data_IF_478554483677
#
_entry.id   IF_478554483677
#
_cell.length_a   1.000
_cell.length_b   1.000
_cell.length_c   1.000
_cell.angle_alpha   90.00
_cell.angle_beta   90.00
_cell.angle_gamma   90.00
#
_symmetry.space_group_name_H-M   'P 1'
#
loop_
_entity.id
_entity.type
_entity.pdbx_description
1 polymer ?
#
# COMPACT_ATOMS: atom_id res chain seq x y z
N UNK A 1 -2.54 9.22 -30.36
CA UNK A 1 -2.07 7.82 -31.26
C UNK A 1 -1.23 8.36 -32.80
N UNK A 2 -2.36 8.30 -34.03
CA UNK A 2 -1.84 8.62 -34.92
C UNK A 2 -0.36 9.71 -35.16
N UNK A 3 -0.11 10.93 -34.20
CA UNK A 3 0.70 11.25 -34.02
C UNK A 3 2.17 11.21 -34.16
N UNK A 4 2.42 9.91 -33.28
CA UNK A 4 3.48 9.31 -32.59
C UNK A 4 3.70 8.14 -34.08
N UNK A 5 2.58 7.52 -34.55
CA UNK A 5 2.88 6.64 -35.95
C UNK A 5 3.58 7.71 -36.76
N UNK A 6 3.58 8.78 -37.43
CA UNK A 6 3.71 10.39 -38.17
C UNK A 6 5.17 9.60 -38.05
N UNK A 7 6.06 9.35 -37.27
CA UNK A 7 6.87 9.68 -35.98
C UNK A 7 7.68 8.43 -36.44
N UNK A 8 7.15 7.58 -36.27
CA UNK A 8 8.06 5.80 -36.20
C UNK A 8 8.06 6.31 -34.95
N UNK A 9 6.82 6.30 -34.09
CA UNK A 9 7.01 5.91 -32.76
C UNK A 9 5.86 5.07 -32.15
N UNK A 10 6.30 3.80 -31.95
CA UNK A 10 5.70 2.39 -30.82
C UNK A 10 5.78 3.04 -29.33
N UNK A 11 4.53 2.85 -29.01
CA UNK A 11 4.12 2.66 -27.75
C UNK A 11 3.70 1.50 -27.19
N UNK A 12 4.24 1.32 -26.05
CA UNK A 12 4.53 0.01 -25.38
C UNK A 12 3.96 0.19 -23.87
N UNK A 13 4.15 -0.52 -22.88
CA UNK A 13 3.23 -0.60 -21.84
C UNK A 13 3.50 0.26 -21.14
N UNK A 14 4.59 1.01 -20.38
CA UNK A 14 5.42 1.84 -20.17
C UNK A 14 6.44 2.60 -20.65
N UNK A 15 6.28 2.96 -21.53
CA UNK A 15 7.24 3.57 -22.23
C UNK A 15 6.55 4.22 -23.85
N UNK A 16 7.59 5.14 -24.75
CA UNK A 16 7.66 5.17 -26.08
C UNK A 16 9.36 4.84 -26.84
N UNK A 17 8.72 3.85 -27.73
CA UNK A 17 10.17 3.19 -28.63
C UNK A 17 10.20 3.87 -30.09
N UNK A 18 11.18 4.50 -30.40
CA UNK A 18 11.24 4.33 -31.95
C UNK A 18 11.61 3.28 -32.53
N UNK A 19 10.41 2.63 -33.81
CA UNK A 19 10.48 1.54 -34.47
C UNK A 19 12.02 0.84 -34.29
N UNK A 20 12.66 1.81 -34.99
CA UNK A 20 13.89 1.26 -35.58
C UNK A 20 14.89 0.62 -34.37
N UNK A 21 14.57 0.77 -33.11
CA UNK A 21 15.18 0.62 -31.95
C UNK A 21 14.56 -0.96 -31.37
N UNK A 22 13.21 -1.67 -31.97
CA UNK A 22 13.18 -2.54 -31.59
C UNK A 22 13.33 -3.63 -32.37
N UNK A 23 13.70 -4.45 -31.47
CA UNK A 23 13.96 -5.89 -31.42
C UNK A 23 13.21 -6.86 -31.91
N UNK A 24 12.03 -6.79 -31.02
CA UNK A 24 11.04 -7.71 -31.18
C UNK A 24 9.78 -7.51 -30.14
N UNK A 25 8.79 -7.37 -31.21
CA UNK A 25 7.15 -6.61 -30.29
C UNK A 25 7.40 -7.74 -28.65
N UNK A 26 6.97 -6.78 -28.11
CA UNK A 26 6.12 -7.25 -26.55
C UNK A 26 4.70 -7.63 -26.56
N UNK A 27 4.08 -7.46 -27.63
CA UNK A 27 2.44 -7.02 -27.75
C UNK A 27 2.19 -8.60 -28.84
N UNK A 28 0.79 -8.91 -28.43
CA UNK A 28 0.04 -9.60 -28.96
C UNK A 28 -1.31 -9.33 -29.89
N UNK A 29 -0.91 -7.67 -30.37
CA UNK A 29 -2.23 -7.10 -31.21
C UNK A 29 -2.38 -7.68 -32.42
N UNK A 30 -3.34 -7.69 -33.55
CA UNK A 30 -3.26 -7.71 -34.83
C UNK A 30 -2.10 -7.33 -35.76
N UNK A 31 -1.36 -6.42 -35.39
CA UNK A 31 -0.54 -6.10 -36.19
C UNK A 31 0.53 -7.03 -35.80
N UNK A 32 1.36 -6.79 -34.47
CA UNK A 32 1.99 -7.55 -33.52
C UNK A 32 2.58 -9.37 -33.89
N UNK A 33 1.32 -9.93 -34.35
CA UNK A 33 1.50 -10.86 -34.56
C UNK A 33 1.50 -11.68 -35.76
N UNK A 34 1.82 -10.04 -36.78
CA UNK A 34 1.64 -10.78 -38.45
C UNK A 34 3.23 -9.92 -38.59
N UNK A 35 3.29 -8.93 -37.79
CA UNK A 35 4.22 -8.03 -38.43
C UNK A 35 5.52 -7.87 -37.63
N UNK A 36 6.67 -8.18 -37.99
CA UNK A 36 8.14 -8.39 -37.02
C UNK A 36 7.81 -6.63 -37.07
N UNK A 37 9.51 -5.99 -36.65
CA UNK A 37 9.67 -4.50 -36.49
C UNK A 37 10.18 -4.12 -38.01
N UNK A 38 10.97 -4.78 -38.51
CA UNK A 38 12.00 -4.56 -39.85
C UNK A 38 10.95 -4.80 -40.87
N UNK A 39 9.77 -5.92 -40.92
CA UNK A 39 8.90 -5.89 -42.16
C UNK A 39 7.64 -4.62 -41.94
N UNK A 40 7.50 -4.30 -41.00
CA UNK A 40 6.93 -2.35 -40.44
C UNK A 40 8.03 -1.58 -41.03
N UNK A 41 9.23 -1.53 -40.71
CA UNK A 41 10.03 -0.52 -41.38
C UNK A 41 10.05 -0.52 -42.63
N UNK A 42 9.87 -1.34 -43.22
CA UNK A 42 9.75 -1.74 -44.99
C UNK A 42 8.94 -1.26 -45.49
N UNK A 43 7.25 -1.02 -44.42
CA UNK A 43 6.47 -0.71 -45.62
C UNK A 43 6.46 0.67 -45.92
N UNK A 44 5.75 0.84 -47.23
CA UNK A 44 5.29 2.26 -47.48
C UNK A 44 4.97 3.02 -46.89
N UNK A 45 5.25 4.37 -46.85
CA UNK A 45 5.18 5.59 -45.77
C UNK A 45 3.31 5.46 -45.23
N UNK A 46 2.83 5.71 -45.63
CA UNK A 46 1.21 5.73 -45.74
C UNK A 46 0.63 3.75 -44.92
N UNK A 47 1.21 2.99 -45.37
CA UNK A 47 0.61 1.23 -44.64
C UNK A 47 1.76 1.48 -43.07
N UNK A 48 2.75 1.98 -43.53
CA UNK A 48 3.66 1.66 -41.86
C UNK A 48 3.28 2.68 -40.80
N UNK A 49 2.28 4.05 -41.21
CA UNK A 49 1.83 4.88 -40.62
C UNK A 49 0.78 3.79 -39.80
N UNK A 50 0.06 3.96 -40.94
CA UNK A 50 -1.58 3.15 -40.11
C UNK A 50 -1.23 1.63 -39.67
N UNK A 51 0.04 0.88 -39.60
CA UNK A 51 -0.04 -0.34 -38.91
C UNK A 51 0.77 0.12 -37.72
N UNK A 52 1.31 1.35 -37.06
CA UNK A 52 2.13 2.13 -35.72
C UNK A 52 0.65 2.41 -35.53
N UNK A 53 -0.27 3.13 -35.81
CA UNK A 53 -1.35 4.00 -36.04
C UNK A 53 -2.08 2.81 -35.02
N UNK A 54 -2.57 1.66 -35.69
CA UNK A 54 -3.23 0.46 -35.27
C UNK A 54 -2.78 0.23 -34.37
N UNK A 55 -1.59 -0.53 -33.88
CA UNK A 55 -0.77 -0.67 -32.61
C UNK A 55 -1.05 -0.04 -31.40
N UNK A 56 -0.91 1.99 -31.87
CA UNK A 56 -1.04 2.41 -30.76
C UNK A 56 -2.20 2.93 -30.40
N UNK A 57 -3.52 2.00 -30.92
CA UNK A 57 -4.24 2.57 -30.44
C UNK A 57 -5.08 1.29 -29.36
N UNK A 58 -4.79 -0.09 -30.02
CA UNK A 58 -4.75 -1.20 -28.93
C UNK A 58 -3.91 -0.95 -27.41
N UNK A 59 -2.67 -0.69 -27.97
CA UNK A 59 -1.76 -0.06 -26.53
C UNK A 59 -2.68 0.81 -25.63
N UNK A 60 -3.54 1.94 -26.25
CA UNK A 60 -4.50 3.07 -25.36
C UNK A 60 -5.43 1.97 -24.88
N UNK A 61 -6.46 1.21 -25.35
CA UNK A 61 -7.15 0.53 -25.26
C UNK A 61 -6.93 -1.20 -24.14
N UNK A 62 -5.71 -1.37 -24.27
CA UNK A 62 -5.54 -2.00 -23.10
C UNK A 62 -5.16 -1.60 -22.10
N UNK A 63 -4.34 -0.11 -22.21
CA UNK A 63 -3.97 0.34 -20.84
C UNK A 63 -5.52 0.50 -20.58
N UNK A 64 -6.29 1.28 -20.86
CA UNK A 64 -7.45 1.85 -20.25
C UNK A 64 -8.37 0.69 -19.79
N UNK A 65 -8.37 -0.84 -20.14
CA UNK A 65 -8.88 -1.73 -19.61
C UNK A 65 -8.56 -2.36 -18.59
N UNK A 66 -6.83 -2.61 -18.81
CA UNK A 66 -6.22 -2.38 -17.53
C UNK A 66 -6.64 -1.77 -16.13
N UNK A 67 -6.60 -0.24 -16.03
CA UNK A 67 -6.83 0.26 -15.38
C UNK A 67 -8.29 0.08 -14.73
N UNK A 68 -9.60 -0.68 -15.46
CA UNK A 68 -10.38 -0.55 -15.50
C UNK A 68 -10.84 -2.19 -14.57
N UNK A 69 -9.79 -2.65 -14.81
CA UNK A 69 -9.85 -4.33 -13.97
C UNK A 69 -9.18 -4.10 -12.74
N UNK A 70 -8.11 -3.41 -12.37
CA UNK A 70 -7.62 -2.71 -11.60
C UNK A 70 -8.35 -2.10 -10.49
N UNK A 71 -9.64 -1.13 -10.73
CA UNK A 71 -10.55 -0.65 -10.37
C UNK A 71 -11.38 -1.41 -9.84
N UNK A 72 -12.18 -2.60 -10.50
CA UNK A 72 -12.92 -3.67 -10.53
C UNK A 72 -12.19 -4.67 -9.23
N UNK A 73 -11.22 -5.16 -9.55
CA UNK A 73 -10.06 -5.67 -8.55
C UNK A 73 -9.77 -5.37 -7.05
N UNK A 74 -10.23 -3.88 -6.93
CA UNK A 74 -9.57 -3.15 -5.63
C UNK A 74 -8.04 -2.69 -5.93
N UNK A 75 -7.31 -3.14 -6.91
CA UNK A 75 -6.08 -3.04 -7.20
C UNK A 75 -5.42 -1.83 -7.98
N UNK A 76 -6.49 -0.64 -7.86
CA UNK A 76 -5.63 0.73 -8.63
C UNK A 76 -4.58 1.17 -7.77
N UNK A 77 -4.73 1.20 -6.55
CA UNK A 77 -3.09 1.69 -5.88
C UNK A 77 -2.27 1.25 -6.60
N UNK A 78 -1.97 -0.64 -5.96
CA UNK A 78 -0.89 -0.97 -6.82
C UNK A 78 -0.25 -1.03 -8.17
N UNK A 79 -1.70 -0.53 -9.25
CA UNK A 79 -1.42 -0.43 -10.40
C UNK A 79 -0.80 1.27 -10.59
N UNK A 80 -1.14 2.03 -10.34
CA UNK A 80 -0.45 3.46 -10.31
C UNK A 80 0.68 3.31 -9.34
N UNK A 81 1.24 2.65 -8.58
CA UNK A 81 2.32 2.45 -7.95
C UNK A 81 3.41 1.99 -8.84
N UNK A 82 2.87 0.92 -9.43
CA UNK A 82 3.75 0.48 -10.61
C UNK A 82 4.29 1.20 -11.59
N UNK A 83 2.98 1.82 -12.04
CA UNK A 83 3.40 2.98 -13.19
C UNK A 83 4.26 3.84 -13.19
N UNK A 84 4.17 4.58 -11.73
CA UNK A 84 5.07 5.34 -11.46
C UNK A 84 5.96 5.03 -11.31
N UNK A 85 6.70 3.86 -11.23
CA UNK A 85 7.72 3.47 -11.54
C UNK A 85 8.82 3.61 -13.31
N UNK A 86 7.73 3.74 -13.69
CA UNK A 86 8.00 3.24 -15.22
C UNK A 86 9.18 4.17 -15.72
N UNK A 87 9.75 5.55 -14.97
CA UNK A 87 10.51 6.73 -15.29
C UNK A 87 10.76 7.71 -14.85
N UNK A 88 11.46 7.71 -14.36
CA UNK A 88 12.15 8.79 -13.42
C UNK A 88 11.50 9.93 -13.09
N UNK A 89 11.61 10.37 -13.93
CA UNK A 89 10.04 12.00 -13.96
C UNK A 89 9.05 11.74 -13.52
N UNK A 90 8.27 10.66 -13.68
CA UNK A 90 6.82 10.04 -13.39
C UNK A 90 6.97 9.88 -11.90
N UNK A 91 7.93 9.22 -11.29
CA UNK A 91 8.18 8.49 -10.42
C UNK A 91 8.24 9.83 -9.42
N UNK A 92 9.14 10.97 -9.73
CA UNK A 92 8.45 12.23 -9.05
C UNK A 92 8.03 12.78 -8.65
N UNK A 93 6.43 12.35 -9.26
CA UNK A 93 4.72 12.30 -8.67
C UNK A 93 4.22 11.63 -7.38
N UNK A 94 5.32 10.73 -7.18
CA UNK A 94 4.73 9.90 -5.70
C UNK A 94 5.14 10.66 -4.74
N UNK A 95 5.30 11.77 -4.84
CA UNK A 95 5.30 12.62 -3.44
C UNK A 95 4.47 13.27 -3.35
N UNK A 96 4.08 14.12 -4.36
CA UNK A 96 2.47 14.74 -4.86
C UNK A 96 1.40 13.78 -4.31
N UNK A 97 1.80 12.66 -4.73
CA UNK A 97 0.61 11.47 -4.83
C UNK A 97 0.12 11.24 -3.67
N UNK A 98 1.13 10.85 -2.23
CA UNK A 98 1.35 11.14 -1.15
C UNK A 98 1.25 11.69 -0.14
N UNK A 99 1.80 13.03 -0.73
CA UNK A 99 1.41 14.14 0.23
C UNK A 99 -0.10 14.73 0.57
N UNK A 100 -0.42 14.82 -0.85
CA UNK A 100 -2.34 14.51 -1.18
C UNK A 100 -3.26 13.36 -0.71
N UNK A 101 -2.87 12.51 0.08
CA UNK A 101 -3.53 11.34 0.18
C UNK A 101 -4.68 11.24 0.66
N UNK A 102 -4.84 11.85 1.57
CA UNK A 102 -6.40 12.64 2.42
C UNK A 102 -7.32 12.57 1.06
N UNK A 103 -7.49 13.41 0.08
CA UNK A 103 -7.86 13.51 -0.55
C UNK A 103 -8.81 12.58 -1.23
N UNK A 104 -8.11 11.24 -1.40
CA UNK A 104 -8.82 10.11 -1.82
C UNK A 104 -9.89 9.09 -0.82
N UNK A 105 -9.57 9.77 0.57
CA UNK A 105 -10.15 8.99 1.68
C UNK A 105 -12.09 9.02 1.54
N UNK A 106 -12.41 10.15 1.16
CA UNK A 106 -13.69 10.22 1.11
C UNK A 106 -14.44 9.24 -0.21
N UNK A 107 -13.76 9.02 -1.21
CA UNK A 107 -14.05 8.54 -2.47
C UNK A 107 -13.47 6.81 -2.44
N UNK A 108 -12.68 6.46 -1.37
CA UNK A 108 -11.99 4.83 -1.89
C UNK A 108 -13.75 4.33 -0.86
N UNK A 109 -13.62 3.23 -1.45
CA UNK A 109 -14.31 2.33 -0.78
C UNK A 109 -14.22 1.59 0.79
N UNK A 110 -15.05 1.56 1.88
CA UNK A 110 -14.07 0.85 3.16
C UNK A 110 -14.36 -0.26 3.62
N UNK A 111 -14.54 -0.92 2.21
CA UNK A 111 -14.56 -2.52 2.42
C UNK A 111 -13.54 -2.98 0.77
N UNK A 112 -12.99 -3.60 0.60
CA UNK A 112 -12.52 -4.12 -0.71
C UNK A 112 -12.78 -5.86 -0.64
N UNK A 113 -12.75 -6.49 -1.55
CA UNK A 113 -13.16 -8.11 -1.41
C UNK A 113 -11.36 -8.54 -1.27
N UNK A 114 -10.83 -7.80 -1.87
CA UNK A 114 -9.06 -8.29 -1.80
C UNK A 114 -8.06 -7.81 -0.73
N UNK A 115 -7.31 -8.70 -0.51
CA UNK A 115 -6.21 -7.84 0.82
C UNK A 115 -5.19 -6.88 -0.27
N UNK A 116 -5.20 -5.84 0.97
CA UNK A 116 -4.41 -4.56 0.05
C UNK A 116 -2.30 -5.13 0.46
N UNK A 117 -2.00 -5.03 -1.25
CA UNK A 117 -0.31 -5.11 -0.52
C UNK A 117 0.55 -4.34 -0.15
N UNK A 118 1.47 -4.26 0.70
CA UNK A 118 1.87 -3.31 1.48
C UNK A 118 3.59 -3.62 1.25
N UNK A 119 4.14 -3.10 -0.12
CA UNK A 119 5.40 -2.93 -0.59
C UNK A 119 6.23 -1.96 -0.03
N UNK A 120 6.31 -1.05 0.08
CA UNK A 120 6.98 -0.01 1.19
C UNK A 120 6.88 1.54 1.36
N UNK A 121 7.52 2.18 2.42
CA UNK A 121 6.77 2.96 3.35
C UNK A 121 5.55 3.86 2.43
N UNK A 122 5.88 4.31 1.47
CA UNK A 122 4.45 5.21 0.14
C UNK A 122 3.77 4.27 0.78
N UNK A 123 3.03 3.04 0.93
CA UNK A 123 2.17 2.31 1.13
C UNK A 123 1.21 3.00 2.66
N UNK A 124 1.61 3.23 3.30
CA UNK A 124 1.40 4.07 4.71
C UNK A 124 0.70 5.37 4.08
N UNK A 125 0.30 5.79 3.10
CA UNK A 125 -0.43 6.56 2.84
C UNK A 125 -1.31 6.46 1.75
N UNK A 126 -2.02 4.63 1.65
CA UNK A 126 -2.89 4.13 1.16
C UNK A 126 -4.48 5.01 1.91
N UNK A 127 -5.07 5.18 0.98
CA UNK A 127 -6.89 5.76 1.49
C UNK A 127 -7.46 4.83 2.59
N UNK A 128 -7.45 3.93 2.51
CA UNK A 128 -7.72 2.43 3.52
C UNK A 128 -7.15 2.49 4.83
N UNK A 129 -5.45 2.89 4.60
CA UNK A 129 -4.49 3.01 5.51
C UNK A 129 -5.24 3.90 6.42
N UNK A 130 -5.18 4.90 5.96
CA UNK A 130 -5.58 6.65 6.09
C UNK A 130 -7.16 6.51 7.06
N UNK A 131 -7.89 6.04 6.41
CA UNK A 131 -9.48 5.82 6.98
C UNK A 131 -9.61 4.70 8.31
N UNK A 132 -8.55 3.74 8.11
CA UNK A 132 -7.84 2.71 9.29
C UNK A 132 -7.63 3.89 10.62
N UNK A 133 -6.96 4.09 10.22
CA UNK A 133 -5.79 5.34 11.33
C UNK A 133 -7.04 6.39 12.08
N UNK A 134 -8.15 6.71 10.88
CA UNK A 134 -8.89 7.86 11.43
C UNK A 134 -9.61 6.84 12.28
N UNK A 135 -10.03 5.81 12.01
CA UNK A 135 -11.10 4.77 12.93
C UNK A 135 -10.29 4.83 14.27
N UNK A 136 -9.09 4.36 14.05
CA UNK A 136 -8.40 3.90 15.40
C UNK A 136 -8.13 5.53 16.55
N UNK A 137 -7.77 6.25 15.65
CA UNK A 137 -8.06 7.84 16.47
C UNK A 137 -9.29 8.17 17.13
N UNK A 138 -10.39 7.70 16.70
CA UNK A 138 -11.49 7.88 17.54
C UNK A 138 -11.44 6.43 18.31
N UNK A 139 -11.02 5.32 18.80
CA UNK A 139 -10.79 4.65 19.63
C UNK A 139 -10.67 5.21 21.19
N UNK A 140 -12.05 4.91 22.01
CA UNK A 140 -11.41 5.14 23.42
C UNK A 140 -11.81 3.92 24.31
N UNK A 141 -11.04 3.56 25.38
CA UNK A 141 -11.14 2.61 26.28
C UNK A 141 -10.89 3.17 27.73
N UNK A 142 -11.70 2.54 28.67
CA UNK A 142 -11.30 3.04 30.12
C UNK A 142 -10.30 2.43 30.88
N UNK A 143 -9.51 1.20 30.29
CA UNK A 143 -8.66 0.47 30.56
C UNK A 143 -7.41 1.05 30.38
N UNK A 144 -6.08 0.83 32.07
CA UNK A 144 -5.53 1.36 32.08
C UNK A 144 -4.72 1.07 31.88
N UNK A 145 -3.76 -0.17 31.73
CA UNK A 145 -3.04 -1.09 31.28
C UNK A 145 -3.48 -1.46 29.91
N UNK A 146 -2.18 -1.23 29.14
CA UNK A 146 -1.92 -1.55 27.80
C UNK A 146 -0.87 -2.14 27.08
N UNK A 147 -1.33 -3.26 26.64
CA UNK A 147 -0.47 -4.62 25.93
C UNK A 147 -0.21 -4.27 24.36
N UNK A 148 1.16 -4.33 24.31
CA UNK A 148 0.94 -4.07 22.40
C UNK A 148 2.33 -4.82 22.01
N UNK A 149 2.15 -5.27 21.11
CA UNK A 149 2.92 -6.50 20.46
C UNK A 149 2.60 -6.46 19.04
N UNK A 150 3.74 -6.87 18.23
CA UNK A 150 3.84 -7.16 16.42
C UNK A 150 2.34 -7.91 16.23
N UNK A 151 2.31 -7.38 15.27
CA UNK A 151 0.83 -8.15 14.33
C UNK A 151 1.06 -9.44 13.88
N UNK A 152 0.31 -10.67 13.82
CA UNK A 152 0.81 -11.77 13.31
C UNK A 152 0.43 -11.40 11.86
N UNK A 153 1.58 -12.85 11.47
CA UNK A 153 0.43 -13.42 9.78
C UNK A 153 0.00 -14.21 9.80
N UNK A 154 -0.92 -14.79 11.07
CA UNK A 154 -2.85 -15.54 10.97
C UNK A 154 -3.34 -14.15 11.71
N UNK A 155 -4.38 -13.60 11.10
CA UNK A 155 -5.06 -12.59 11.24
C UNK A 155 -6.61 -12.35 11.11
N UNK A 156 -7.26 -12.52 12.14
CA UNK A 156 -7.19 -11.48 13.43
C UNK A 156 -6.36 -11.86 14.09
N UNK A 157 -5.67 -11.28 15.18
CA UNK A 157 -4.70 -11.91 15.75
C UNK A 157 -5.07 -12.17 16.90
N UNK A 158 -6.59 -12.13 17.46
CA UNK A 158 -7.09 -12.65 18.67
C UNK A 158 -7.13 -14.34 18.06
N UNK A 159 -7.25 -15.20 16.58
CA UNK A 159 -7.15 -16.40 16.84
C UNK A 159 -5.33 -16.68 16.86
N UNK A 160 -4.80 -16.58 17.30
CA UNK A 160 -3.30 -17.13 17.29
C UNK A 160 -3.15 -17.37 18.74
N UNK A 161 -1.99 -18.25 18.72
CA UNK A 161 -1.90 -18.72 19.53
C UNK A 161 -0.61 -17.74 20.90
N UNK A 162 -0.06 -17.18 20.16
CA UNK A 162 0.76 -16.31 20.77
C UNK A 162 -0.02 -15.12 21.62
N UNK A 163 -1.39 -14.64 21.22
CA UNK A 163 -2.36 -13.55 21.56
C UNK A 163 -2.43 -14.84 22.77
N UNK A 164 -3.14 -16.02 23.32
CA UNK A 164 -4.02 -16.65 23.93
C UNK A 164 -2.97 -16.89 24.99
N UNK A 165 -1.54 -17.39 24.50
CA UNK A 165 -0.21 -17.38 25.87
C UNK A 165 -0.26 -15.84 26.11
N UNK A 166 -0.26 -14.78 25.66
CA UNK A 166 0.36 -13.77 26.04
C UNK A 166 -1.28 -13.16 26.97
N UNK A 167 -2.13 -13.14 26.92
CA UNK A 167 -3.38 -13.21 27.49
C UNK A 167 -3.34 -14.09 29.05
N UNK A 168 -2.60 -15.35 28.80
CA UNK A 168 -2.69 -15.90 29.78
C UNK A 168 -1.50 -15.51 30.97
N UNK A 169 -0.56 -14.89 30.68
CA UNK A 169 0.36 -13.89 31.06
C UNK A 169 -0.41 -12.64 32.19
N UNK A 170 -1.71 -12.47 32.13
CA UNK A 170 -2.22 -11.47 32.90
C UNK A 170 -3.34 -11.70 33.70
N UNK A 171 -3.49 -12.02 34.79
CA UNK A 171 -4.31 -12.83 35.64
C UNK A 171 -5.76 -12.04 35.67
N UNK A 172 -5.87 -10.58 35.24
CA UNK A 172 -6.93 -9.79 35.02
C UNK A 172 -7.35 -9.44 33.90
N UNK A 173 -6.86 -10.37 32.52
CA UNK A 173 -7.26 -10.01 30.93
C UNK A 173 -7.92 -8.83 30.58
N UNK A 174 -9.54 -8.80 31.36
CA UNK A 174 -10.56 -8.04 31.03
C UNK A 174 -10.18 -6.56 31.31
N UNK A 175 -9.34 -6.33 32.15
CA UNK A 175 -9.14 -4.72 32.09
C UNK A 175 -8.14 -4.96 31.91
N UNK A 176 -7.32 -5.18 30.89
CA UNK A 176 -5.84 -4.87 30.03
C UNK A 176 -6.55 -4.57 28.32
N UNK A 177 -6.12 -3.28 28.36
CA UNK A 177 -6.32 -3.18 26.85
C UNK A 177 -5.35 -4.31 25.37
N UNK A 178 -5.40 -5.16 25.26
CA UNK A 178 -4.45 -5.53 24.34
C UNK A 178 -4.72 -4.86 22.92
N UNK A 179 -3.63 -4.53 22.24
CA UNK A 179 -3.31 -3.45 20.94
C UNK A 179 -2.11 -4.36 20.01
N UNK A 180 -2.63 -4.69 18.97
CA UNK A 180 -1.30 -5.14 18.48
C UNK A 180 -0.99 -3.49 17.49
N UNK A 181 0.72 -3.86 16.51
CA UNK A 181 1.10 -2.57 15.27
C UNK A 181 1.24 -3.41 14.48
N UNK A 182 0.89 -2.70 12.86
CA UNK A 182 1.67 -2.96 12.10
C UNK A 182 2.10 -1.47 11.68
N UNK A 183 2.92 -1.71 10.98
CA UNK A 183 4.13 -0.35 10.58
C UNK A 183 3.18 1.07 9.83
N UNK A 184 2.36 -0.01 8.70
CA UNK A 184 1.70 0.74 7.99
C UNK A 184 0.55 0.92 8.90
N UNK A 185 -0.31 0.70 9.50
CA UNK A 185 -1.71 0.99 10.47
C UNK A 185 -1.53 1.68 11.18
N UNK A 186 -0.53 1.53 12.20
CA UNK A 186 -0.68 2.09 13.16
C UNK A 186 -0.81 1.15 14.47
N UNK A 187 -1.34 1.20 15.07
CA UNK A 187 -1.83 0.91 16.67
C UNK A 187 -2.74 0.20 16.23
N UNK A 188 -3.46 -0.84 16.48
CA UNK A 188 -4.41 -1.88 16.26
C UNK A 188 -5.14 -2.10 17.57
N UNK A 189 -5.91 -1.52 18.31
CA UNK A 189 -6.66 -1.89 19.05
C UNK A 189 -7.52 -3.46 19.09
N UNK A 190 -7.35 -4.44 19.95
CA UNK A 190 -8.02 -6.01 19.51
C UNK A 190 -9.36 -6.22 19.00
N UNK A 191 -10.48 -5.21 19.38
CA UNK A 191 -11.50 -4.46 19.41
C UNK A 191 -11.78 -4.18 17.17
N UNK A 192 -10.49 -3.62 17.13
CA UNK A 192 -10.60 -3.69 15.71
C UNK A 192 -9.50 -4.08 14.52
N UNK A 193 -9.43 -5.37 15.13
CA UNK A 193 -8.27 -6.69 14.66
C UNK A 193 -8.97 -7.20 13.20
N UNK A 194 -10.17 -7.38 13.33
CA UNK A 194 -11.15 -8.03 11.83
C UNK A 194 -11.44 -6.98 11.54
N UNK A 195 -11.31 -5.66 11.60
CA UNK A 195 -11.97 -4.40 10.54
C UNK A 195 -11.03 -4.17 9.25
N UNK A 196 -11.53 -4.28 8.22
CA UNK A 196 -10.52 -3.98 6.95
C UNK A 196 -9.73 -2.73 7.11
N UNK A 197 -9.13 -2.36 6.85
CA UNK A 197 -7.84 -3.73 5.99
C UNK A 197 -6.97 -4.31 7.49
N UNK A 198 -7.03 -4.31 8.80
CA UNK A 198 -6.54 -4.65 9.94
C UNK A 198 -6.09 -6.41 9.94
N UNK A 199 -6.83 -6.71 9.21
CA UNK A 199 -6.92 -8.46 9.01
C UNK A 199 -6.67 -8.84 7.08
N UNK A 200 -6.85 -7.69 6.58
CA UNK A 200 -7.00 -7.72 5.21
C UNK A 200 -5.56 -7.09 4.23
N UNK A 201 -4.25 -7.79 4.99
CA UNK A 201 -3.34 -7.40 3.99
C UNK A 201 -2.21 -8.06 3.86
N UNK A 202 -0.91 -7.90 3.12
CA UNK A 202 0.42 -9.18 2.93
C UNK A 202 1.47 -7.77 2.35
N UNK A 203 2.10 -7.86 3.59
CA UNK A 203 3.66 -7.16 2.93
C UNK A 203 5.06 -9.03 3.25
N UNK A 204 5.98 -7.86 1.94
CA UNK A 204 7.04 -8.97 1.88
C UNK A 204 7.65 -8.89 2.76
N UNK A 205 8.26 -7.96 3.60
CA UNK A 205 9.35 -7.55 5.05
C UNK A 205 8.43 -7.75 6.17
N UNK A 206 9.39 -7.90 7.30
CA UNK A 206 9.25 -7.88 8.59
C UNK A 206 9.86 -6.91 9.19
N UNK A 207 10.74 -6.35 8.69
CA UNK A 207 11.26 -5.54 9.41
C UNK A 207 11.67 -3.91 8.19
N UNK A 208 11.59 -3.13 9.36
CA UNK A 208 11.36 -1.33 8.84
C UNK A 208 12.06 -0.36 9.82
N UNK A 209 12.54 0.66 8.88
CA UNK A 209 13.46 1.87 9.63
C UNK A 209 11.89 2.58 9.90
N UNK A 210 11.65 3.00 11.51
CA UNK A 210 10.71 3.68 11.84
C UNK A 210 10.72 5.15 11.69
N UNK A 211 12.08 5.57 11.41
CA UNK A 211 11.91 6.90 10.98
C UNK A 211 11.13 7.16 9.41
N UNK A 212 10.81 6.20 8.49
CA UNK A 212 10.28 6.20 7.09
C UNK A 212 9.13 5.65 7.54
N UNK A 213 7.86 5.99 9.11
CA UNK A 213 7.05 5.88 9.71
C UNK A 213 6.37 7.35 10.15
N UNK A 214 6.23 8.31 9.62
CA UNK A 214 5.77 9.46 9.95
C UNK A 214 4.26 9.11 10.45
N UNK A 215 3.50 8.62 9.87
CA UNK A 215 2.41 8.11 9.84
C UNK A 215 1.91 7.72 10.74
N UNK A 216 2.53 6.41 11.57
CA UNK A 216 2.63 5.43 12.60
C UNK A 216 2.88 6.74 13.83
N UNK A 217 4.08 7.52 13.95
CA UNK A 217 4.14 8.29 14.46
C UNK A 217 2.81 9.13 15.16
N UNK A 218 2.11 9.67 13.81
CA UNK A 218 1.33 10.49 14.10
C UNK A 218 0.14 9.63 15.13
N UNK A 219 -0.11 8.51 14.20
CA UNK A 219 -1.30 7.69 15.03
C UNK A 219 -1.00 7.25 16.62
N UNK A 220 0.25 7.17 16.40
CA UNK A 220 1.04 6.54 17.97
C UNK A 220 0.52 7.71 18.98
N UNK A 221 1.17 8.82 18.67
CA UNK A 221 0.54 9.91 19.63
C UNK A 221 -0.95 9.87 19.68
N UNK A 222 -1.54 10.47 19.44
CA UNK A 222 -2.99 10.72 18.97
C UNK A 222 -3.62 9.84 19.94
N UNK A 223 -3.65 8.51 19.66
CA UNK A 223 -3.99 7.07 20.38
C UNK A 223 -3.14 7.46 22.01
N UNK A 224 -2.30 7.27 22.18
CA UNK A 224 -2.14 7.34 23.44
C UNK A 224 -2.43 8.49 24.38
N UNK A 225 -2.27 9.67 23.65
CA UNK A 225 -3.30 10.53 24.49
C UNK A 225 -4.18 10.90 24.56
N UNK A 226 -5.34 9.80 23.65
CA UNK A 226 -6.31 9.92 24.14
C UNK A 226 -6.56 8.99 24.90
N UNK A 227 -6.33 7.73 25.47
CA UNK A 227 -6.82 6.87 26.31
C UNK A 227 -5.69 6.91 27.61
N UNK A 228 -5.12 7.63 27.57
CA UNK A 228 -4.37 7.76 29.39
C UNK A 228 -4.53 6.61 29.86
N UNK A 229 -3.18 5.97 29.35
CA UNK A 229 -2.53 4.54 29.89
C UNK A 229 -1.78 5.01 31.62
N UNK A 230 -1.99 4.39 32.36
CA UNK A 230 -1.11 4.03 33.52
C UNK A 230 0.30 3.39 32.86
N UNK A 231 0.25 2.37 32.76
CA UNK A 231 1.20 1.43 32.25
C UNK A 231 0.65 0.78 30.42
N UNK A 232 2.01 0.17 29.73
CA UNK A 232 2.13 0.24 28.86
C UNK A 232 2.76 -1.04 28.85
N UNK A 233 2.43 -2.32 28.70
CA UNK A 233 3.79 -3.62 28.22
C UNK A 233 4.01 -3.72 26.81
N UNK A 234 5.01 -3.89 26.46
CA UNK A 234 6.24 -4.20 25.27
C UNK A 234 6.76 -5.05 25.24
N UNK A 235 6.68 -5.80 24.12
CA UNK A 235 7.73 -7.08 23.82
C UNK A 235 9.51 -6.37 24.10
N UNK A 236 10.15 -6.82 24.50
CA UNK A 236 11.39 -6.71 25.22
C UNK A 236 12.64 -6.12 23.94
N UNK A 237 12.35 -6.95 22.64
CA UNK A 237 13.03 -7.33 21.55
C UNK A 237 12.60 -6.64 20.70
N UNK A 238 11.55 -5.37 20.37
CA UNK A 238 11.02 -4.72 19.44
C UNK A 238 11.86 -3.48 19.17
N UNK A 239 12.07 -3.79 18.31
CA UNK A 239 13.50 -2.78 17.21
C UNK A 239 12.61 -1.44 16.77
N UNK A 240 11.50 -1.93 15.99
CA UNK A 240 10.57 -0.64 15.66
C UNK A 240 10.22 -0.04 16.94
N UNK A 241 9.70 -0.26 17.89
CA UNK A 241 9.09 0.58 18.48
C UNK A 241 10.11 1.15 19.59
N UNK A 242 11.17 1.08 19.59
CA UNK A 242 12.55 1.50 20.94
C UNK A 242 12.26 3.62 20.23
N UNK A 243 12.32 3.96 19.31
CA UNK A 243 11.86 5.18 18.82
C UNK A 243 10.73 5.45 19.85
N UNK A 244 9.20 5.47 19.37
CA UNK A 244 8.38 5.74 19.55
C UNK A 244 8.06 5.28 21.29
N UNK A 245 8.40 4.77 21.73
CA UNK A 245 8.43 4.36 22.99
C UNK A 245 8.81 5.64 24.32
N UNK A 246 9.74 6.42 23.63
CA UNK A 246 10.41 7.48 24.11
C UNK A 246 9.53 8.70 24.07
N UNK A 247 8.67 8.53 23.42
CA UNK A 247 7.31 9.47 23.02
C UNK A 247 6.29 9.86 23.88
N UNK A 248 6.12 8.27 24.68
CA UNK A 248 4.87 8.51 24.89
C UNK A 248 4.95 9.50 26.54
N UNK A 249 3.26 9.58 26.60
CA UNK A 249 3.11 11.02 27.52
C UNK A 249 3.45 10.46 28.67
N UNK A 250 3.75 11.96 29.58
CA UNK A 250 4.30 12.06 30.64
C UNK A 250 3.85 10.67 31.64
N UNK A 251 3.84 9.92 32.60
CA UNK A 251 3.33 9.91 33.63
C UNK A 251 2.54 8.09 33.00
N UNK A 252 2.66 7.36 31.54
CA UNK A 252 2.58 6.12 31.21
C UNK A 252 4.03 5.34 31.62
N UNK A 253 3.82 4.72 32.14
CA UNK A 253 5.40 4.02 32.48
C UNK A 253 5.29 2.53 31.58
N UNK A 254 6.16 2.71 31.16
CA UNK A 254 6.96 1.17 30.20
C UNK A 254 6.96 0.03 31.07
N UNK A 255 6.77 -1.01 30.65
CA UNK A 255 7.10 -2.42 31.06
C UNK A 255 7.20 -3.48 30.22
N UNK A 256 7.81 -4.45 30.13
CA UNK A 256 8.39 -5.43 29.41
C UNK A 256 7.61 -6.46 30.06
N UNK A 257 7.02 -7.80 29.03
CA UNK A 257 6.70 -8.94 29.00
C UNK A 257 7.38 -9.99 28.00
#
# INVERSE_FOLDING_TARGET
YVLYAKHDRYMEEDKTSRLADIRCFSCTCEVCTKFSPKEILSLESEEKISKIALHNLFAIKAEVDRVKESIHQGRLWEYVMKKMRAHPKLFETIDIFTKNSNYFVSTTPKFKERSIFLFSKEDQYRPEILAFKNTVQKFKTRKKIAVLTKNTTIRPAYLTNEYSILREKFKDSESIQFCFYNEFLGVIPLELSDMYPASHYEMPRKEFVPEDFPTFEKNWNIFFLKNNFDILYISKNDDFLKPFVKILPKGTKRKFF
#
